data_IF_230822427061
#
_entry.id   IF_230822427061
#
_cell.length_a   1.000
_cell.length_b   1.000
_cell.length_c   1.000
_cell.angle_alpha   90.00
_cell.angle_beta   90.00
_cell.angle_gamma   90.00
#
_symmetry.space_group_name_H-M   'P 1'
#
loop_
_entity.id
_entity.type
_entity.pdbx_description
1 polymer ?
#
# COMPACT_ATOMS: atom_id res chain seq x y z
N UNK A 1 30.77 21.56 44.30
CA UNK A 1 29.56 20.86 44.26
C UNK A 1 28.87 20.86 43.03
N UNK A 2 29.26 20.05 41.59
CA UNK A 2 28.62 20.17 40.55
C UNK A 2 27.67 19.17 40.13
N UNK A 3 26.32 19.45 40.12
CA UNK A 3 25.33 18.63 40.43
C UNK A 3 25.25 17.93 38.81
N UNK A 4 25.70 16.33 38.17
CA UNK A 4 25.67 15.85 37.32
C UNK A 4 24.44 15.41 37.09
N UNK A 5 23.67 16.29 35.89
CA UNK A 5 22.47 15.92 35.35
C UNK A 5 22.36 14.12 34.98
N UNK A 6 21.61 13.70 35.40
CA UNK A 6 20.57 12.71 34.62
C UNK A 6 20.85 12.28 33.21
N UNK A 7 21.97 11.49 32.47
CA UNK A 7 21.59 11.80 30.94
C UNK A 7 19.86 11.09 30.67
N UNK A 8 19.04 11.86 30.24
CA UNK A 8 17.79 11.31 29.52
C UNK A 8 18.40 10.40 28.61
N UNK A 9 17.73 9.11 28.68
CA UNK A 9 17.50 8.50 27.51
C UNK A 9 17.33 8.89 26.30
N UNK A 10 18.02 9.01 25.48
CA UNK A 10 17.68 9.23 23.92
C UNK A 10 16.50 8.50 23.34
N UNK A 11 15.45 8.75 23.50
CA UNK A 11 14.27 8.07 22.48
C UNK A 11 14.91 7.46 21.58
N UNK A 12 15.43 6.45 20.73
CA UNK A 12 15.52 5.95 19.70
C UNK A 12 14.44 5.76 18.57
N UNK A 13 14.56 7.07 18.31
CA UNK A 13 13.36 7.28 17.05
C UNK A 13 13.96 6.86 15.90
N UNK A 14 14.78 5.12 15.60
CA UNK A 14 14.74 4.57 14.73
C UNK A 14 13.28 4.26 13.88
N UNK A 15 13.42 4.20 12.46
CA UNK A 15 12.18 3.88 11.99
C UNK A 15 11.78 2.43 12.16
N UNK A 16 11.24 2.14 13.32
CA UNK A 16 10.03 1.23 13.06
C UNK A 16 8.91 1.53 12.50
N UNK A 17 9.14 0.60 11.03
CA UNK A 17 8.00 0.55 10.33
C UNK A 17 6.98 0.38 11.20
N UNK A 18 5.98 0.90 11.25
CA UNK A 18 4.61 0.52 11.54
C UNK A 18 4.29 -0.83 11.28
N UNK A 19 3.72 -2.08 11.57
CA UNK A 19 3.49 -2.97 11.42
C UNK A 19 2.47 -3.42 10.39
N UNK A 20 1.57 -2.13 10.70
CA UNK A 20 0.56 -1.70 10.26
C UNK A 20 0.54 -1.46 8.76
N UNK A 21 1.72 -0.29 8.38
CA UNK A 21 1.83 0.39 7.17
C UNK A 21 2.64 -0.78 6.45
N UNK A 22 3.60 -1.71 6.98
CA UNK A 22 4.08 -2.74 6.19
C UNK A 22 2.95 -3.74 5.85
N UNK A 23 1.91 -4.02 6.32
CA UNK A 23 1.04 -4.97 6.13
C UNK A 23 0.17 -3.76 4.11
N UNK A 24 -0.25 -2.84 5.22
CA UNK A 24 -0.61 -2.20 3.88
C UNK A 24 0.24 -1.89 2.35
N UNK A 25 1.12 -2.17 2.71
CA UNK A 25 1.85 -1.65 1.45
C UNK A 25 2.20 -2.54 1.04
N UNK A 26 1.89 -4.12 1.69
CA UNK A 26 2.13 -5.48 0.69
C UNK A 26 0.99 -6.07 0.31
N UNK A 27 -0.43 -5.43 0.61
CA UNK A 27 -1.83 -5.45 0.02
C UNK A 27 -1.78 -4.34 -1.32
N UNK A 28 -1.11 -3.25 -1.18
CA UNK A 28 -1.12 -2.23 -2.52
C UNK A 28 0.43 -2.90 -3.75
N UNK A 29 0.93 -3.47 -3.12
CA UNK A 29 2.22 -4.28 -4.22
C UNK A 29 1.34 -5.27 -4.54
N UNK A 30 0.69 -6.09 -3.89
CA UNK A 30 -0.15 -7.42 -4.14
C UNK A 30 -1.50 -6.95 -5.15
N UNK A 31 -2.03 -5.79 -5.01
CA UNK A 31 -2.72 -5.00 -5.89
C UNK A 31 -2.44 -4.70 -6.96
N UNK A 32 -1.32 -4.02 -7.16
CA UNK A 32 -0.44 -3.23 -8.25
C UNK A 32 -0.10 -4.51 -9.40
N UNK A 33 0.19 -5.87 -8.92
CA UNK A 33 0.39 -6.83 -9.31
C UNK A 33 -0.72 -7.53 -9.99
N UNK A 34 -2.04 -6.93 -10.23
CA UNK A 34 -3.10 -7.76 -10.24
C UNK A 34 -3.47 -8.98 -9.94
N UNK A 35 -2.96 -9.28 -8.20
CA UNK A 35 -2.87 -10.16 -7.79
C UNK A 35 -4.18 -10.36 -6.80
N UNK A 36 -4.54 -11.58 -6.98
CA UNK A 36 -5.83 -11.91 -6.15
C UNK A 36 -6.14 -11.77 -4.37
N UNK A 37 -6.01 -10.63 -3.42
CA UNK A 37 -5.95 -10.58 -2.56
C UNK A 37 -7.29 -11.08 -1.95
N UNK A 38 -7.16 -11.96 -0.78
CA UNK A 38 -8.29 -12.24 -0.13
C UNK A 38 -8.47 -12.05 1.19
N UNK A 39 -9.48 -10.62 1.42
CA UNK A 39 -9.65 -10.13 2.45
C UNK A 39 -11.31 -9.54 2.56
N UNK A 40 -11.61 -9.24 4.07
CA UNK A 40 -13.00 -8.45 4.38
C UNK A 40 -12.96 -7.59 4.47
N UNK A 41 -11.76 -6.43 4.12
CA UNK A 41 -11.86 -5.21 4.04
C UNK A 41 -12.53 -4.93 2.90
N UNK A 42 -13.86 -3.55 3.23
CA UNK A 42 -14.42 -3.29 1.85
C UNK A 42 -13.49 -2.30 0.79
N UNK A 43 -12.88 -1.71 1.50
CA UNK A 43 -11.93 -0.64 0.67
C UNK A 43 -11.00 -1.33 -0.16
N UNK A 44 -10.12 -2.30 0.15
CA UNK A 44 -9.26 -3.60 -0.46
C UNK A 44 -10.29 -3.93 -2.02
N UNK A 45 -11.28 -4.33 -1.73
CA UNK A 45 -12.75 -5.22 -2.40
C UNK A 45 -12.82 -4.23 -3.45
N UNK A 46 -13.18 -2.71 -3.00
CA UNK A 46 -13.43 -1.83 -3.70
C UNK A 46 -12.04 -1.33 -4.78
N UNK A 47 -11.31 -1.53 -4.34
CA UNK A 47 -9.89 -0.91 -5.29
C UNK A 47 -9.53 -1.97 -6.27
N UNK A 48 -9.97 -3.27 -5.84
CA UNK A 48 -9.71 -4.73 -6.93
C UNK A 48 -10.87 -4.25 -7.91
N UNK A 49 -11.91 -4.08 -7.84
CA UNK A 49 -13.15 -4.08 -8.60
C UNK A 49 -12.60 -2.48 -9.39
N UNK A 50 -12.19 -1.81 -9.45
CA UNK A 50 -11.86 -0.09 -9.60
C UNK A 50 -10.84 -1.00 -10.62
N UNK A 51 -9.62 -1.82 -10.35
CA UNK A 51 -8.52 -1.87 -10.68
C UNK A 51 -8.93 -3.15 -12.43
N UNK A 52 -9.91 -3.77 -12.07
CA UNK A 52 -10.41 -4.79 -13.03
C UNK A 52 -11.20 -4.20 -13.76
N UNK A 53 -12.24 -2.85 -13.47
CA UNK A 53 -12.78 -1.72 -14.64
C UNK A 53 -12.18 -1.39 -15.22
N UNK A 54 -10.53 -0.69 -14.95
CA UNK A 54 -9.51 0.24 -15.03
C UNK A 54 -9.27 -1.14 -17.21
N UNK A 55 -9.12 -1.83 -16.27
CA UNK A 55 -8.43 -2.75 -17.46
C UNK A 55 -9.15 -3.16 -18.35
N UNK A 56 -10.38 -3.62 -18.11
CA UNK A 56 -11.48 -3.67 -19.20
C UNK A 56 -11.75 -2.55 -19.90
N UNK A 57 -11.90 -1.57 -19.39
CA UNK A 57 -11.78 0.05 -20.62
C UNK A 57 -10.93 0.11 -21.62
N UNK A 58 -9.37 -0.28 -20.80
CA UNK A 58 -8.06 -0.91 -21.60
C UNK A 58 -7.99 -1.55 -22.76
N UNK A 59 -8.60 -2.72 -22.79
CA UNK A 59 -8.92 -3.88 -23.31
C UNK A 59 -9.98 -3.80 -24.44
N UNK A 60 -10.53 -2.91 -23.76
CA UNK A 60 -11.99 -2.79 -25.18
C UNK A 60 -11.45 -1.62 -25.96
N UNK A 61 -10.73 -0.85 -26.18
CA UNK A 61 -9.76 0.06 -27.20
C UNK A 61 -8.93 -0.87 -27.63
N UNK A 62 -10.05 -1.51 -28.67
CA UNK A 62 -9.43 -2.06 -30.04
C UNK A 62 -9.78 -0.94 -31.25
N UNK A 63 -8.61 -0.59 -31.56
CA UNK A 63 -8.23 0.75 -32.41
C UNK A 63 -8.25 -0.01 -33.80
N UNK A 64 -8.91 -0.82 -34.34
CA UNK A 64 -9.22 -0.64 -35.51
C UNK A 64 -8.37 0.28 -36.10
N UNK A 65 -7.58 0.66 -37.00
CA UNK A 65 -7.36 1.52 -37.43
C UNK A 65 -7.86 1.28 -39.18
N UNK A 66 -8.72 2.22 -38.85
CA UNK A 66 -9.18 3.15 -40.01
C UNK A 66 -8.70 3.65 -41.41
N UNK A 67 -8.83 2.35 -42.04
CA UNK A 67 -7.60 2.66 -43.42
C UNK A 67 -8.08 4.17 -44.33
#
# INVERSE_FOLDING_TARGET
>A
MTAVHPRRPARRYGPEEDPAVTETDAVLEALSRREAVSTSDVAVNLLSALIDDVDQRCSSVSITPST
#
